data_IF_401684735205
#
_entry.id   IF_401684735205
#
_cell.length_a   1.000
_cell.length_b   1.000
_cell.length_c   1.000
_cell.angle_alpha   90.00
_cell.angle_beta   90.00
_cell.angle_gamma   90.00
#
_symmetry.space_group_name_H-M   'P 1'
#
loop_
_entity.id
_entity.type
_entity.pdbx_description
1 polymer ?
#
# COMPACT_ATOMS: atom_id res chain seq x y z
N UNK A 1 -31.94 15.37 27.55
CA UNK A 1 -31.10 14.26 27.80
C UNK A 1 -30.93 14.17 26.15
N UNK A 2 -29.32 13.59 25.81
CA UNK A 2 -28.54 13.61 24.37
C UNK A 2 -29.41 12.63 23.83
N UNK A 3 -30.27 12.48 22.41
CA UNK A 3 -30.63 11.68 21.78
C UNK A 3 -29.65 10.86 21.48
N UNK A 4 -29.74 9.33 21.71
CA UNK A 4 -28.92 8.77 21.40
C UNK A 4 -29.39 7.63 20.07
N UNK A 5 -28.32 8.61 18.73
CA UNK A 5 -28.23 8.50 17.50
C UNK A 5 -26.70 7.10 17.19
N UNK A 6 -26.86 6.24 17.75
CA UNK A 6 -25.74 5.35 17.49
C UNK A 6 -26.23 4.30 16.23
N UNK A 7 -27.82 3.49 16.21
CA UNK A 7 -27.83 2.91 15.14
C UNK A 7 -28.25 3.61 13.46
N UNK A 8 -28.70 4.97 13.91
CA UNK A 8 -28.76 5.56 12.71
C UNK A 8 -27.34 5.72 12.01
N UNK A 9 -26.35 5.90 12.62
CA UNK A 9 -25.25 6.83 12.65
C UNK A 9 -24.34 5.41 11.94
N UNK A 10 -24.49 3.96 12.56
CA UNK A 10 -23.72 2.78 12.34
C UNK A 10 -24.19 2.24 11.02
N UNK A 11 -26.34 2.70 10.35
CA UNK A 11 -26.81 1.87 9.76
C UNK A 11 -26.29 2.81 8.47
N UNK A 12 -25.95 4.33 8.45
CA UNK A 12 -25.99 4.74 7.25
C UNK A 12 -24.57 5.40 7.07
N UNK A 13 -23.58 4.83 8.14
CA UNK A 13 -22.10 5.22 7.61
C UNK A 13 -21.62 4.35 6.78
N UNK A 14 -20.99 5.44 5.22
CA UNK A 14 -20.46 4.82 4.36
C UNK A 14 -19.12 5.46 4.09
N UNK A 15 -18.38 4.98 4.03
CA UNK A 15 -17.05 5.35 3.16
C UNK A 15 -17.21 6.26 2.00
N UNK A 16 -17.14 7.75 1.48
CA UNK A 16 -17.47 8.31 0.40
C UNK A 16 -16.54 8.06 -0.58
N UNK A 17 -15.90 7.04 -1.10
CA UNK A 17 -14.92 6.91 -2.40
C UNK A 17 -15.67 5.89 -3.46
N UNK A 18 -15.44 6.78 -4.51
CA UNK A 18 -16.04 6.73 -5.90
C UNK A 18 -16.09 5.17 -6.12
N UNK A 19 -17.25 4.60 -6.98
CA UNK A 19 -17.46 2.98 -7.12
C UNK A 19 -16.33 2.85 -7.77
N UNK A 20 -15.50 2.83 -8.97
CA UNK A 20 -14.53 2.95 -9.49
C UNK A 20 -13.45 3.45 -8.76
N UNK A 21 -12.47 2.65 -8.37
CA UNK A 21 -11.27 3.30 -7.73
C UNK A 21 -10.39 2.51 -7.71
N UNK A 22 -9.38 3.31 -8.01
CA UNK A 22 -7.58 2.29 -7.86
C UNK A 22 -6.85 3.66 -6.87
N UNK A 23 -6.71 2.92 -5.23
CA UNK A 23 -5.58 3.05 -4.59
C UNK A 23 -4.52 3.75 -4.78
N UNK A 24 -3.85 3.04 -5.43
CA UNK A 24 -2.39 3.31 -6.37
C UNK A 24 -2.26 4.93 -6.89
N UNK A 25 -3.90 4.89 -7.92
CA UNK A 25 -4.60 5.91 -8.29
C UNK A 25 -3.98 7.26 -7.42
N UNK A 26 -5.22 7.29 -6.17
CA UNK A 26 -5.34 8.15 -5.11
C UNK A 26 -4.19 8.78 -4.59
N UNK A 27 -2.69 7.40 -4.26
CA UNK A 27 -1.79 7.68 -3.79
C UNK A 27 -0.38 7.95 -4.10
N UNK A 28 -0.42 7.58 -5.80
CA UNK A 28 0.53 8.01 -6.81
C UNK A 28 0.51 8.65 -7.64
N UNK A 29 -0.79 8.33 -8.46
CA UNK A 29 -1.12 8.25 -10.16
C UNK A 29 -1.19 10.04 -10.04
N UNK A 30 -2.32 10.34 -9.19
CA UNK A 30 -2.82 11.56 -9.88
C UNK A 30 -1.55 12.70 -9.21
N UNK A 31 -0.89 12.31 -8.53
CA UNK A 31 0.18 13.04 -7.70
C UNK A 31 1.34 13.09 -8.82
N UNK A 32 1.68 12.47 -9.66
CA UNK A 32 2.85 11.61 -10.33
C UNK A 32 2.80 12.70 -11.79
N UNK A 33 1.49 12.74 -11.73
CA UNK A 33 0.78 13.58 -12.97
C UNK A 33 0.48 15.27 -12.97
N UNK A 34 0.25 15.48 -11.51
CA UNK A 34 -0.19 16.49 -11.33
C UNK A 34 1.20 17.64 -10.37
N UNK A 35 1.99 16.75 -9.68
CA UNK A 35 3.31 17.48 -8.61
C UNK A 35 3.73 16.48 -9.44
N UNK A 36 4.62 15.88 -10.01
CA UNK A 36 5.61 15.05 -10.66
C UNK A 36 6.70 15.45 -9.30
N UNK A 37 7.22 16.19 -9.56
CA UNK A 37 8.81 17.28 -8.95
C UNK A 37 8.36 16.92 -7.31
N UNK A 38 7.00 16.83 -6.44
CA UNK A 38 7.18 16.77 -5.24
C UNK A 38 7.44 15.40 -4.64
N UNK A 39 8.18 15.84 -3.66
CA UNK A 39 9.10 14.77 -2.63
C UNK A 39 7.36 13.94 -2.20
N UNK A 40 7.71 12.31 -2.37
CA UNK A 40 6.84 11.75 -2.72
C UNK A 40 7.12 10.34 -0.74
N UNK A 41 8.51 10.54 -0.89
CA UNK A 41 9.56 9.73 0.14
C UNK A 41 10.41 10.44 0.68
N UNK A 42 10.36 10.64 1.56
CA UNK A 42 11.78 10.85 2.83
C UNK A 42 12.58 9.34 3.18
N UNK A 43 13.74 9.13 3.06
CA UNK A 43 13.98 8.01 3.30
C UNK A 43 15.06 8.25 4.39
N UNK A 44 14.87 8.51 5.16
CA UNK A 44 16.70 7.90 6.52
C UNK A 44 16.76 7.02 7.27
N UNK A 45 18.23 6.25 7.23
CA UNK A 45 18.34 5.16 7.31
C UNK A 45 19.25 5.26 8.54
N UNK A 46 19.54 3.98 9.32
CA UNK A 46 19.97 4.11 10.61
C UNK A 46 21.74 4.39 10.19
N UNK A 47 22.19 4.34 9.27
CA UNK A 47 23.30 4.53 8.87
C UNK A 47 23.99 5.93 8.68
N UNK A 48 22.53 6.85 8.88
CA UNK A 48 22.55 8.43 8.32
C UNK A 48 22.64 8.46 6.88
N UNK A 49 22.32 7.90 6.11
CA UNK A 49 21.99 8.00 4.59
C UNK A 49 20.53 8.44 4.26
N UNK A 50 20.26 9.45 3.68
CA UNK A 50 19.42 9.94 3.91
C UNK A 50 19.16 10.52 1.86
N UNK A 51 17.79 9.71 1.81
CA UNK A 51 17.29 10.41 0.16
C UNK A 51 15.98 10.68 0.00
N UNK A 52 16.17 11.81 -1.21
CA UNK A 52 14.21 11.90 -1.45
C UNK A 52 13.68 11.34 -2.47
N UNK A 53 12.71 10.81 -2.86
CA UNK A 53 12.27 10.28 -4.30
C UNK A 53 10.74 10.61 -4.45
N UNK A 54 10.55 11.38 -5.44
CA UNK A 54 9.66 12.51 -6.12
C UNK A 54 8.50 11.32 -6.33
N UNK A 55 7.23 12.03 -6.45
CA UNK A 55 5.67 11.09 -7.25
C UNK A 55 6.51 10.75 -8.62
N UNK A 56 6.96 11.24 -9.29
CA UNK A 56 7.72 10.87 -11.10
C UNK A 56 8.64 9.94 -10.68
N UNK A 57 9.49 9.75 -9.85
CA UNK A 57 10.37 8.54 -9.78
C UNK A 57 9.44 7.06 -8.87
N UNK A 58 8.51 7.44 -8.03
CA UNK A 58 7.85 6.48 -7.06
C UNK A 58 7.26 5.83 -8.34
N UNK A 59 6.53 6.49 -9.47
CA UNK A 59 5.36 5.83 -10.24
C UNK A 59 5.86 5.11 -11.17
N UNK A 60 7.32 5.62 -11.49
CA UNK A 60 7.61 5.06 -13.10
C UNK A 60 8.54 3.72 -12.20
N UNK A 61 8.86 3.59 -11.17
CA UNK A 61 9.56 2.40 -10.15
C UNK A 61 8.02 1.37 -10.16
N UNK A 62 6.67 1.64 -9.76
CA UNK A 62 6.15 0.91 -9.57
C UNK A 62 4.93 0.83 -10.73
N UNK A 63 5.30 1.56 -12.33
CA UNK A 63 4.95 1.15 -13.39
C UNK A 63 5.54 -0.05 -13.65
N UNK A 64 7.00 -0.38 -13.60
CA UNK A 64 7.94 -1.40 -14.42
C UNK A 64 7.92 -2.48 -13.38
N UNK A 65 7.72 -2.05 -12.40
CA UNK A 65 7.24 -3.22 -11.50
C UNK A 65 5.62 -4.12 -11.65
N UNK A 66 4.75 -3.26 -12.54
CA UNK A 66 3.44 -3.14 -12.83
C UNK A 66 3.28 -4.43 -13.79
N UNK A 67 4.19 -3.65 -14.89
CA UNK A 67 4.58 -4.73 -15.85
C UNK A 67 5.16 -6.54 -15.67
N UNK A 68 6.26 -5.77 -15.10
CA UNK A 68 7.23 -7.45 -14.30
C UNK A 68 6.15 -8.08 -13.77
N UNK A 69 5.17 -7.53 -12.64
CA UNK A 69 4.45 -8.96 -12.30
C UNK A 69 3.59 -9.52 -13.14
N UNK A 70 2.76 -8.40 -14.27
CA UNK A 70 1.99 -9.18 -14.97
C UNK A 70 2.72 -10.20 -15.94
N UNK A 71 3.78 -10.20 -16.51
CA UNK A 71 4.69 -11.00 -16.86
C UNK A 71 5.08 -12.28 -16.03
N UNK A 72 5.24 -12.05 -14.41
CA UNK A 72 5.39 -13.03 -14.03
C UNK A 72 3.80 -13.83 -13.95
N UNK A 73 2.56 -13.57 -14.25
CA UNK A 73 1.48 -14.49 -14.43
C UNK A 73 0.78 -13.60 -13.31
N UNK A 74 1.45 -12.60 -12.68
CA UNK A 74 0.58 -11.90 -11.54
C UNK A 74 -1.33 -11.44 -12.16
N UNK A 75 -1.97 -11.78 -11.19
CA UNK A 75 -3.41 -11.22 -11.58
C UNK A 75 -3.96 -10.73 -11.03
N UNK A 76 -5.49 -10.04 -11.35
CA UNK A 76 -5.81 -8.84 -10.07
C UNK A 76 -6.50 -10.34 -9.30
N UNK A 77 -7.02 -9.99 -7.95
CA UNK A 77 -7.30 -10.75 -6.28
C UNK A 77 -6.26 -11.75 -6.26
N UNK A 78 -4.92 -11.68 -7.05
CA UNK A 78 -3.59 -12.45 -6.35
C UNK A 78 -3.26 -11.52 -4.99
N UNK A 79 -2.18 -13.04 -4.37
CA UNK A 79 -1.70 -12.11 -3.24
C UNK A 79 -0.51 -12.13 -3.37
N UNK A 80 0.42 -11.04 -3.02
CA UNK A 80 1.52 -10.67 -3.12
C UNK A 80 2.48 -10.68 -2.30
N UNK A 81 3.16 -11.65 -1.60
CA UNK A 81 4.06 -11.77 -0.02
C UNK A 81 4.75 -10.12 -0.30
N UNK A 82 4.62 -9.30 0.57
CA UNK A 82 5.86 -8.06 0.85
C UNK A 82 6.80 -8.58 1.94
N UNK A 83 7.98 -8.73 2.32
CA UNK A 83 9.16 -9.17 3.02
C UNK A 83 10.07 -8.77 2.93
N UNK A 84 9.53 -7.02 3.12
CA UNK A 84 10.33 -5.73 3.45
C UNK A 84 11.03 -5.06 4.29
N UNK A 85 11.83 -4.24 4.18
CA UNK A 85 12.00 -3.47 5.45
C UNK A 85 11.74 -1.95 5.12
N UNK A 86 11.26 -1.01 5.90
CA UNK A 86 10.60 0.36 5.69
C UNK A 86 11.60 0.97 4.77
N UNK A 87 11.30 0.96 3.33
CA UNK A 87 12.60 0.79 2.28
C UNK A 87 11.73 1.98 1.30
N UNK A 88 12.19 2.44 0.40
CA UNK A 88 11.69 3.03 -1.21
C UNK A 88 10.63 1.84 -1.86
N UNK A 89 11.58 0.32 -1.61
CA UNK A 89 10.77 -0.64 -2.66
C UNK A 89 10.21 -1.33 -1.58
N UNK A 90 9.02 -0.77 -0.57
CA UNK A 90 8.29 -1.34 -0.16
C UNK A 90 6.95 -0.20 -0.59
N UNK A 91 7.59 0.73 -0.93
CA UNK A 91 6.35 1.81 -1.50
C UNK A 91 6.57 1.70 -2.67
N UNK A 92 6.98 1.04 -3.67
CA UNK A 92 7.31 0.45 -4.75
C UNK A 92 6.36 -0.54 -5.07
N UNK A 93 6.34 -1.40 -4.24
CA UNK A 93 5.82 -2.41 -3.87
C UNK A 93 4.09 -2.35 -4.28
N UNK A 94 3.93 -1.67 -2.97
CA UNK A 94 2.41 -1.65 -2.49
C UNK A 94 1.67 -1.13 -3.90
N UNK A 95 1.89 0.25 -4.55
CA UNK A 95 1.65 0.81 -5.67
C UNK A 95 1.41 -0.02 -6.96
N UNK A 96 2.52 -0.88 -7.34
CA UNK A 96 2.43 -1.79 -8.09
C UNK A 96 1.55 -3.04 -8.36
N UNK A 97 1.48 -3.24 -7.16
CA UNK A 97 0.60 -4.36 -7.07
C UNK A 97 -1.16 -3.85 -7.13
N UNK A 98 -1.25 -3.06 -6.39
CA UNK A 98 -2.37 -2.12 -6.32
C UNK A 98 -2.97 -1.47 -7.80
N UNK A 99 -1.85 -1.18 -8.51
CA UNK A 99 -2.03 -0.79 -10.12
C UNK A 99 -2.64 -1.95 -11.21
N UNK A 100 -2.49 -3.36 -10.83
CA UNK A 100 -2.92 -4.30 -11.57
C UNK A 100 -3.77 -5.25 -10.24
N UNK A 101 -4.36 -4.58 -9.50
CA UNK A 101 -5.51 -4.85 -8.75
C UNK A 101 -5.34 -6.17 -7.96
N UNK A 102 -4.50 -6.35 -7.59
CA UNK A 102 -3.37 -7.47 -6.70
C UNK A 102 -3.88 -7.09 -5.38
N UNK A 103 -3.34 -8.04 -4.44
CA UNK A 103 -3.58 -7.39 -2.80
C UNK A 103 -2.09 -8.03 -2.38
N UNK A 104 -1.93 -6.82 -1.80
CA UNK A 104 -0.56 -6.85 -1.17
C UNK A 104 -0.88 -7.12 0.00
N UNK A 105 0.57 -8.16 0.85
CA UNK A 105 0.48 -8.96 1.72
C UNK A 105 1.62 -8.46 2.52
N UNK A 106 1.69 -7.59 3.19
CA UNK A 106 2.85 -7.02 3.83
C UNK A 106 2.99 -8.56 5.35
N UNK A 107 4.51 -8.59 5.06
CA UNK A 107 4.97 -9.31 6.16
C UNK A 107 6.19 -9.19 7.10
N UNK A 108 5.79 -9.44 8.46
CA UNK A 108 7.28 -8.85 9.29
C UNK A 108 8.52 -9.56 7.98
N UNK A 109 9.80 -8.60 8.31
CA UNK A 109 11.48 -9.15 7.59
C UNK A 109 11.45 -10.00 9.45
N UNK A 110 10.96 -10.46 10.19
CA UNK A 110 11.33 -10.87 11.44
C UNK A 110 10.51 -12.19 11.99
N UNK A 111 9.68 -12.65 10.76
CA UNK A 111 9.36 -14.11 10.99
C UNK A 111 10.41 -15.17 10.28
N UNK A 112 10.25 -16.37 10.93
CA UNK A 112 11.06 -17.05 11.28
C UNK A 112 10.50 -18.06 9.72
N UNK A 113 11.16 -19.37 9.10
CA UNK A 113 9.93 -20.08 8.30
C UNK A 113 9.04 -20.73 8.35
N UNK A 114 8.59 -21.05 9.70
CA UNK A 114 7.13 -21.94 10.32
C UNK A 114 6.14 -20.44 10.04
N UNK A 115 5.96 -18.97 10.45
CA UNK A 115 5.55 -18.12 10.49
C UNK A 115 5.11 -17.97 9.15
N UNK A 116 6.31 -17.65 7.72
CA UNK A 116 5.80 -17.44 6.28
C UNK A 116 5.35 -18.46 5.81
N UNK A 117 6.01 -19.49 6.16
CA UNK A 117 5.00 -20.85 5.87
C UNK A 117 3.39 -20.80 6.01
N UNK A 118 3.09 -20.63 6.70
CA UNK A 118 1.46 -20.49 7.57
C UNK A 118 0.78 -19.77 6.68
N UNK A 119 1.70 -18.55 6.62
CA UNK A 119 1.05 -17.09 5.79
C UNK A 119 1.06 -16.99 4.28
N UNK A 120 2.01 -17.82 3.74
CA UNK A 120 2.16 -18.35 2.57
C UNK A 120 1.10 -19.24 1.89
N UNK A 121 0.76 -20.57 2.37
CA UNK A 121 0.05 -21.61 2.31
C UNK A 121 -1.70 -20.45 2.55
N UNK A 122 -1.68 -19.68 3.75
CA UNK A 122 -3.39 -19.88 3.93
C UNK A 122 -3.75 -18.95 2.84
N UNK A 123 -2.52 -17.50 2.40
CA UNK A 123 -2.91 -16.53 1.10
C UNK A 123 -3.09 -17.14 0.56
N UNK A 124 -2.44 -18.68 0.03
CA UNK A 124 -2.35 -18.52 -1.61
C UNK A 124 -1.32 -17.34 -2.36
N UNK A 125 -0.72 -16.80 -1.49
CA UNK A 125 0.73 -16.11 -2.50
C UNK A 125 0.75 -16.52 -3.33
N UNK A 126 1.51 -15.95 -4.80
CA UNK A 126 1.81 -16.73 -5.52
C UNK A 126 2.75 -15.91 -6.29
N UNK A 127 3.44 -14.68 -5.76
CA UNK A 127 4.92 -14.16 -5.67
C UNK A 127 5.34 -13.56 -4.14
N UNK A 128 6.36 -13.46 -3.99
CA UNK A 128 6.90 -13.10 -2.90
C UNK A 128 7.95 -11.78 -3.38
N UNK A 129 7.77 -10.66 -2.90
CA UNK A 129 8.83 -8.98 -2.87
C UNK A 129 9.46 -9.95 -1.68
N UNK A 130 10.93 -10.14 -1.71
CA UNK A 130 12.06 -10.21 -0.27
C UNK A 130 12.93 -9.39 -0.52
N UNK A 131 13.73 -8.94 0.83
CA UNK A 131 15.31 -8.35 1.01
C UNK A 131 15.83 -9.47 1.02
N UNK A 132 17.23 -9.08 0.98
CA UNK A 132 18.58 -10.57 0.81
C UNK A 132 18.21 -11.05 2.23
N UNK A 133 18.01 -9.98 3.09
CA UNK A 133 18.35 -10.25 4.67
C UNK A 133 17.30 -11.26 4.73
N UNK A 134 15.91 -11.59 4.29
CA UNK A 134 14.89 -12.60 4.89
C UNK A 134 14.67 -13.54 3.81
N UNK A 135 15.67 -13.99 2.75
CA UNK A 135 15.27 -14.75 1.75
C UNK A 135 15.97 -16.21 2.04
N UNK A 136 16.48 -16.29 3.07
CA UNK A 136 16.77 -17.80 3.51
C UNK A 136 15.81 -18.35 4.02
N UNK A 137 14.75 -17.78 5.04
CA UNK A 137 13.82 -17.97 5.44
C UNK A 137 12.93 -18.48 4.84
N UNK A 138 13.12 -17.80 3.51
CA UNK A 138 11.58 -17.80 2.33
C UNK A 138 11.76 -19.01 1.87
N UNK A 139 13.14 -19.33 1.59
CA UNK A 139 13.37 -20.53 0.82
C UNK A 139 13.35 -21.81 1.32
N UNK A 140 13.52 -21.82 2.52
CA UNK A 140 13.34 -22.58 3.27
C UNK A 140 12.10 -23.57 3.53
N UNK A 141 10.95 -22.93 2.82
CA UNK A 141 9.62 -22.97 2.95
C UNK A 141 9.02 -22.89 1.52
N UNK A 142 9.60 -22.87 0.42
CA UNK A 142 9.08 -22.52 -0.44
C UNK A 142 8.79 -23.46 -1.33
N UNK A 143 9.58 -24.78 -1.25
CA UNK A 143 9.04 -25.89 -1.37
C UNK A 143 7.71 -26.95 -1.13
N UNK A 144 7.54 -25.95 0.29
CA UNK A 144 6.27 -26.28 1.11
C UNK A 144 4.76 -25.27 0.76
N UNK A 145 5.63 -24.28 -0.24
CA UNK A 145 4.22 -23.67 -0.62
C UNK A 145 3.94 -23.58 -2.34
N UNK A 146 3.42 -24.30 -2.71
CA UNK A 146 3.38 -24.52 -3.73
C UNK A 146 2.50 -23.62 -4.74
N UNK A 147 1.45 -22.64 -4.24
CA UNK A 147 1.46 -21.71 -4.88
C UNK A 147 2.31 -20.24 -4.97
N UNK A 148 3.16 -20.14 -4.31
CA UNK A 148 4.56 -19.72 -4.22
C UNK A 148 5.63 -19.80 -5.73
N UNK A 149 5.19 -18.89 -6.76
CA UNK A 149 5.68 -19.52 -8.30
C UNK A 149 7.54 -18.49 -8.13
N UNK A 150 7.23 -17.27 -8.04
CA UNK A 150 8.51 -16.70 -8.13
C UNK A 150 9.06 -16.02 -7.00
N UNK A 151 9.72 -15.35 -6.31
CA UNK A 151 10.18 -14.54 -5.72
C UNK A 151 11.33 -13.25 -5.92
N UNK A 152 10.68 -11.88 -5.74
CA UNK A 152 12.06 -10.99 -6.06
C UNK A 152 12.24 -10.22 -5.51
N UNK A 153 14.05 -10.49 -5.33
CA UNK A 153 14.67 -10.49 -4.27
C UNK A 153 15.16 -8.74 -4.48
N UNK A 154 15.33 -7.60 -3.51
CA UNK A 154 15.40 -6.97 -2.98
C UNK A 154 16.91 -6.67 -2.26
N UNK A 155 18.11 -6.37 -2.95
CA UNK A 155 19.52 -6.28 -2.61
C UNK A 155 20.16 -6.86 -3.36
N UNK A 156 21.64 -7.16 -3.11
CA UNK A 156 22.91 -6.96 -3.21
C UNK A 156 22.78 -8.62 -3.05
N UNK A 157 22.21 -9.93 -3.22
CA UNK A 157 21.87 -11.41 -2.83
C UNK A 157 22.56 -12.24 -4.29
N UNK A 158 22.90 -13.44 -4.44
CA UNK A 158 23.03 -13.96 -5.25
C UNK A 158 21.43 -14.83 -5.21
N UNK A 159 20.41 -14.81 -6.59
CA UNK A 159 19.61 -15.60 -6.63
C UNK A 159 19.46 -16.79 -7.47
N UNK A 160 18.72 -17.52 -7.21
CA UNK A 160 18.32 -18.86 -7.82
C UNK A 160 17.47 -19.02 -8.68
N UNK A 161 17.17 -20.30 -9.38
CA UNK A 161 16.25 -20.47 -10.70
C UNK A 161 14.85 -19.93 -10.62
N UNK A 162 13.85 -19.55 -9.68
CA UNK A 162 13.03 -19.26 -8.94
C UNK A 162 12.81 -17.72 -8.95
N UNK A 163 14.23 -17.84 -8.66
CA UNK A 163 14.51 -16.26 -8.37
C UNK A 163 14.73 -14.87 -8.97
N UNK A 164 14.41 -13.43 -8.76
CA UNK A 164 14.62 -12.68 -9.81
C UNK A 164 15.49 -11.22 -9.03
N UNK A 165 16.54 -10.80 -9.48
CA UNK A 165 17.17 -9.42 -8.82
C UNK A 165 15.90 -8.42 -9.19
N UNK A 166 15.83 -7.49 -8.00
CA UNK A 166 14.74 -6.03 -8.23
C UNK A 166 15.12 -5.38 -9.34
N UNK A 167 16.84 -5.35 -9.35
CA UNK A 167 17.35 -4.21 -10.54
C UNK A 167 17.04 -4.73 -11.85
N UNK A 168 17.12 -6.26 -11.94
CA UNK A 168 16.91 -6.30 -13.69
C UNK A 168 15.67 -6.46 -13.67
N UNK A 169 14.80 -6.89 -12.87
CA UNK A 169 13.35 -6.99 -13.21
C UNK A 169 12.76 -5.41 -13.85
N UNK A 170 13.10 -4.45 -12.70
CA UNK A 170 12.51 -3.43 -12.92
C UNK A 170 13.35 -2.71 -14.44
N UNK A 171 14.53 -3.09 -14.78
CA UNK A 171 15.28 -2.41 -15.85
C UNK A 171 14.92 -3.22 -17.11
N UNK A 172 14.36 -4.39 -17.04
CA UNK A 172 13.33 -5.27 -18.06
C UNK A 172 12.43 -4.49 -18.84
N UNK A 173 11.42 -3.21 -17.98
CA UNK A 173 10.42 -3.25 -17.92
C UNK A 173 10.33 -1.44 -18.37
N UNK A 174 9.25 -1.28 -19.40
CA UNK A 174 8.61 0.09 -19.51
C UNK A 174 8.44 0.73 -18.35
N UNK A 175 8.64 1.89 -18.08
CA UNK A 175 8.23 2.83 -16.84
C UNK A 175 6.91 3.78 -17.09
N UNK A 176 6.12 3.38 -18.41
CA UNK A 176 4.51 3.29 -18.52
C UNK A 176 3.92 2.36 -18.52
N UNK A 177 2.64 2.54 -17.46
CA UNK A 177 1.86 1.75 -16.85
C UNK A 177 0.45 2.23 -16.95
N UNK A 178 -0.85 1.56 -17.07
CA UNK A 178 -1.98 2.01 -17.22
C UNK A 178 -2.41 1.37 -16.03
N UNK A 179 -3.12 1.90 -14.95
CA UNK A 179 -3.92 1.28 -13.83
C UNK A 179 -4.96 0.40 -14.41
N UNK A 180 -5.22 -1.41 -13.79
CA UNK A 180 -6.51 -0.94 -13.98
C UNK A 180 -7.21 -0.70 -13.16
N UNK A 181 -9.00 -0.64 -13.95
CA UNK A 181 -9.82 -0.33 -13.17
C UNK A 181 -10.57 -1.39 -12.23
N UNK A 182 -10.49 -0.73 -11.14
CA UNK A 182 -10.46 -1.75 -9.55
C UNK A 182 -12.21 -1.13 -9.30
N UNK A 183 -13.04 -1.90 -8.39
CA UNK A 183 -13.68 -1.28 -7.82
C UNK A 183 -13.34 -0.80 -5.75
N UNK A 184 -14.04 0.03 -5.83
CA UNK A 184 -13.36 0.93 -4.12
C UNK A 184 -13.79 -0.62 -3.32
N UNK A 185 -14.63 -1.91 -3.39
CA UNK A 185 -14.84 -2.87 -2.72
C UNK A 185 -13.62 -4.14 -2.97
N UNK A 186 -12.80 -3.55 -3.97
CA UNK A 186 -12.15 -4.69 -4.40
C UNK A 186 -11.09 -4.98 -3.52
N UNK A 187 -10.43 -6.40 -2.80
CA UNK A 187 -9.60 -6.50 -2.10
C UNK A 187 -7.93 -6.03 -2.47
N UNK A 188 -7.21 -5.08 -1.49
CA UNK A 188 -6.11 -4.23 -1.81
C UNK A 188 -5.08 -4.79 -0.80
N UNK A 189 -5.71 -5.11 0.33
CA UNK A 189 -4.40 -5.44 1.01
C UNK A 189 -4.78 -6.87 2.26
N UNK A 190 -3.78 -7.71 2.65
CA UNK A 190 -4.30 -8.95 3.25
C UNK A 190 -2.79 -8.87 4.83
N UNK A 191 -3.41 -8.43 5.91
CA UNK A 191 -2.57 -8.26 6.84
C UNK A 191 -3.25 -9.46 7.73
N UNK A 192 -2.10 -10.00 8.27
CA UNK A 192 -2.17 -11.28 9.34
C UNK A 192 -1.73 -10.53 10.73
N UNK A 193 -2.63 -10.77 11.64
CA UNK A 193 -2.81 -10.40 13.00
C UNK A 193 -2.88 -11.60 13.59
N UNK A 194 -1.82 -11.53 14.80
CA UNK A 194 -2.01 -12.63 16.18
C UNK A 194 -3.60 -12.75 16.31
N UNK A 195 -3.97 -14.16 16.44
CA UNK A 195 -4.86 -14.48 17.23
C UNK A 195 -4.96 -14.33 18.80
N UNK A 196 -5.32 -14.11 19.63
CA UNK A 196 -5.48 -14.21 20.73
C UNK A 196 -5.36 -15.74 21.21
N UNK A 197 -6.40 -16.77 20.38
CA UNK A 197 -5.99 -18.03 20.63
C UNK A 197 -6.11 -18.84 18.96
N UNK A 198 -5.05 -19.77 19.30
CA UNK A 198 -4.92 -20.06 17.58
C UNK A 198 -4.29 -19.34 16.52
N UNK A 199 -3.93 -19.79 14.98
CA UNK A 199 -3.02 -19.21 14.44
C UNK A 199 -3.40 -18.26 14.08
N UNK A 200 -2.57 -16.86 13.40
CA UNK A 200 -2.51 -15.97 12.79
C UNK A 200 -3.76 -15.67 11.76
N UNK A 201 -4.72 -14.57 11.52
CA UNK A 201 -6.08 -14.72 11.23
C UNK A 201 -5.75 -13.46 9.40
N UNK A 202 -6.24 -13.23 8.93
CA UNK A 202 -5.80 -12.72 7.66
C UNK A 202 -6.90 -11.99 7.27
N UNK A 203 -6.59 -10.76 7.58
CA UNK A 203 -7.87 -9.55 7.72
C UNK A 203 -7.04 -8.99 6.18
N UNK A 204 -8.64 -9.15 5.14
CA UNK A 204 -8.31 -8.62 4.01
C UNK A 204 -9.47 -7.37 3.92
N UNK A 205 -8.64 -6.51 3.78
CA UNK A 205 -8.76 -5.08 3.79
C UNK A 205 -9.23 -4.75 2.17
N UNK A 206 -10.46 -4.11 1.77
CA UNK A 206 -10.64 -3.48 0.59
C UNK A 206 -10.51 -2.55 0.06
N UNK A 207 -10.31 -1.82 -1.10
CA UNK A 207 -9.68 -0.05 -1.32
C UNK A 207 -9.67 0.85 -1.09
N UNK A 208 -11.48 1.02 0.01
CA UNK A 208 -12.24 1.95 0.12
C UNK A 208 -11.37 2.22 1.45
N UNK A 209 -11.42 0.85 2.30
CA UNK A 209 -11.23 1.33 3.39
C UNK A 209 -9.57 1.32 3.86
N UNK A 210 -9.16 1.95 3.03
CA UNK A 210 -7.54 2.45 2.84
C UNK A 210 -7.54 3.89 3.06
N UNK A 211 -8.42 4.63 2.53
CA UNK A 211 -8.71 5.60 2.02
C UNK A 211 -9.64 6.63 3.05
N UNK A 212 -10.81 6.23 3.37
CA UNK A 212 -11.63 6.46 4.20
C UNK A 212 -11.29 6.87 5.53
N UNK A 213 -10.10 5.70 6.01
CA UNK A 213 -9.47 6.14 7.36
C UNK A 213 -8.83 6.74 7.40
N UNK A 214 -8.09 7.71 6.35
CA UNK A 214 -7.27 8.91 6.74
C UNK A 214 -7.94 9.96 7.46
N UNK A 215 -9.33 9.95 7.63
CA UNK A 215 -9.54 11.17 8.17
C UNK A 215 -9.39 11.07 10.19
N UNK A 216 -9.68 9.66 10.59
CA UNK A 216 -8.79 8.60 11.75
C UNK A 216 -7.59 9.00 12.02
N UNK A 217 -6.85 8.99 10.95
CA UNK A 217 -5.71 9.46 10.79
C UNK A 217 -5.01 10.44 11.44
N UNK A 218 -5.54 11.63 10.46
CA UNK A 218 -5.16 13.35 10.62
C UNK A 218 -5.69 13.39 11.23
N UNK A 219 -7.18 13.01 12.31
CA UNK A 219 -7.39 13.21 13.41
C UNK A 219 -6.55 13.19 14.68
N UNK A 220 -6.04 11.83 14.71
CA UNK A 220 -5.22 11.24 15.62
C UNK A 220 -3.62 12.18 15.64
N UNK A 221 -3.11 12.80 14.40
CA UNK A 221 -1.58 12.85 14.11
C UNK A 221 -1.88 14.55 14.14
N UNK A 222 -3.25 15.08 13.48
CA UNK A 222 -2.78 16.66 12.66
C UNK A 222 -4.32 17.10 14.11
N UNK A 223 -5.04 16.66 14.74
CA UNK A 223 -5.61 17.54 15.77
C UNK A 223 -5.05 17.36 17.00
N UNK A 224 -4.29 16.21 17.31
CA UNK A 224 -3.60 16.38 18.72
C UNK A 224 -2.19 17.73 19.18
N UNK A 225 -3.08 18.65 19.20
CA UNK A 225 -2.43 20.12 19.58
C UNK A 225 -1.24 20.52 18.73
N UNK A 226 -1.20 20.55 17.60
CA UNK A 226 0.12 20.58 16.64
C UNK A 226 -0.61 21.06 15.31
N UNK A 227 -0.15 22.67 15.17
CA UNK A 227 -0.55 23.11 13.83
C UNK A 227 0.44 22.14 12.84
N UNK A 228 0.05 21.30 12.10
CA UNK A 228 0.90 20.55 10.95
C UNK A 228 2.18 21.44 10.43
N UNK A 229 1.53 23.11 9.80
CA UNK A 229 2.54 23.74 9.22
C UNK A 229 3.01 24.98 9.96
N UNK A 230 3.89 24.70 10.63
CA UNK A 230 4.80 26.07 11.12
C UNK A 230 4.17 27.79 10.12
N UNK A 231 3.83 28.54 10.49
CA UNK A 231 3.46 29.65 10.10
C UNK A 231 1.88 30.10 9.24
N UNK A 232 0.96 28.56 9.18
CA UNK A 232 -0.62 28.73 9.03
C UNK A 232 -1.55 29.81 9.88
N UNK A 233 -1.19 31.06 9.55
CA UNK A 233 -1.78 31.81 10.90
C UNK A 233 -3.37 32.09 9.54
N UNK A 234 -4.08 31.35 9.89
CA UNK A 234 -5.28 31.91 9.11
C UNK A 234 -6.34 30.60 9.52
N UNK A 235 -6.65 30.72 10.55
CA UNK A 235 -8.53 29.83 11.11
C UNK A 235 -9.33 29.42 9.78
N UNK A 236 -9.43 28.37 9.51
CA UNK A 236 -10.43 27.88 8.59
C UNK A 236 -10.92 27.35 9.66
N UNK A 237 -12.30 27.58 10.37
CA UNK A 237 -12.95 27.21 11.60
C UNK A 237 -14.17 26.37 10.19
N UNK A 238 -14.43 25.17 11.25
CA UNK A 238 -15.85 24.57 10.47
C UNK A 238 -17.16 24.96 10.19
N UNK A 239 -17.03 26.05 9.23
CA UNK A 239 -18.64 26.48 9.19
C UNK A 239 -18.62 27.18 7.96
N UNK A 240 -17.78 27.17 6.49
CA UNK A 240 -18.12 27.38 5.21
C UNK A 240 -18.69 26.33 4.40
N UNK A 241 -19.33 25.45 5.01
CA UNK A 241 -19.90 24.48 3.82
C UNK A 241 -22.00 24.86 4.67
N UNK A 242 -22.33 26.19 4.20
CA UNK A 242 -23.69 26.96 4.50
C UNK A 242 -23.78 28.17 4.52
N UNK A 243 -24.67 28.20 3.40
CA UNK A 243 -25.43 29.47 3.23
C UNK A 243 -24.76 31.01 2.13
N UNK A 244 -25.13 30.53 0.50
CA UNK A 244 -25.48 31.57 -0.79
C UNK A 244 -26.73 31.70 -0.19
N UNK A 245 -27.29 32.38 0.44
CA UNK A 245 -28.38 33.96 0.31
C UNK A 245 -28.00 34.68 0.87
N UNK A 246 -27.84 35.89 0.22
CA UNK A 246 -29.29 36.47 -0.81
C UNK A 246 -29.51 38.04 -0.01
N UNK A 247 -29.01 39.08 -0.86
CA UNK A 247 -29.94 40.55 -0.39
C UNK A 247 -28.33 40.96 -1.43
N UNK A 248 -28.52 42.05 -2.13
CA UNK A 248 -30.20 42.90 -2.81
C UNK A 248 -30.25 44.25 -1.63
N UNK A 249 -29.68 45.48 -2.17
CA UNK A 249 -30.58 46.50 -1.58
C UNK A 249 -29.95 47.28 -0.35
N UNK A 250 -29.36 48.41 -0.41
CA UNK A 250 -29.35 49.77 0.12
C UNK A 250 -28.12 50.90 0.09
#
# INVERSE_FOLDING_TARGET
MVEDRYEQLHAAFRWQVPADFNIAEACCGRWARDTPKATAIYFDSDSGCRMQYSYAQLQRAANRLSNALLNQSVRRGHRVAIVLPQRFETAVAHIAIQQIGAVAMPLSMLFGAEALEYRLQDSGAVLAITACEALPALREVKARCPALRRVVVVGECPVDCDEMNWMQVLQAEEARFKPVVTHADDPAILIYTSGTTGNPKGALIPQRALIGNLSGFIASQNWFGFDPFPGATETIGPSSLGKREGEMGG
#
